data_IF_742724331276
#
_entry.id   IF_742724331276
#
_cell.length_a   1.000
_cell.length_b   1.000
_cell.length_c   1.000
_cell.angle_alpha   90.00
_cell.angle_beta   90.00
_cell.angle_gamma   90.00
#
_symmetry.space_group_name_H-M   'P 1'
#
loop_
_entity.id
_entity.type
_entity.pdbx_description
1 polymer ?
#
# COMPACT_ATOMS: atom_id res chain seq x y z
N UNK A 1 -18.22 33.11 -64.52
CA UNK A 1 -18.40 33.76 -63.08
C UNK A 1 -17.56 34.14 -61.90
N UNK A 2 -17.27 35.57 -62.05
CA UNK A 2 -16.21 36.10 -61.41
C UNK A 2 -17.50 37.13 -60.83
N UNK A 3 -16.79 37.41 -59.27
CA UNK A 3 -16.74 38.56 -58.37
C UNK A 3 -16.54 38.40 -57.57
N UNK A 4 -15.51 39.46 -56.61
CA UNK A 4 -14.61 39.72 -55.71
C UNK A 4 -15.12 40.93 -54.74
N UNK A 5 -15.20 41.24 -53.87
CA UNK A 5 -14.67 42.08 -52.29
C UNK A 5 -15.66 43.32 -52.68
N UNK A 6 -15.75 44.21 -51.12
CA UNK A 6 -15.06 44.58 -49.86
C UNK A 6 -15.35 44.60 -48.99
N UNK A 7 -15.06 44.53 -48.06
CA UNK A 7 -14.09 45.52 -46.48
C UNK A 7 -14.50 46.24 -46.26
N UNK A 8 -14.91 46.60 -45.26
CA UNK A 8 -14.63 47.87 -43.74
C UNK A 8 -16.16 48.56 -43.58
N UNK A 9 -16.83 48.89 -42.41
CA UNK A 9 -16.41 49.78 -41.58
C UNK A 9 -17.10 49.35 -40.31
N UNK A 10 -15.97 50.17 -39.09
CA UNK A 10 -16.13 50.16 -37.55
C UNK A 10 -17.66 50.52 -36.74
N UNK A 11 -17.71 50.11 -35.68
CA UNK A 11 -18.19 50.89 -34.92
C UNK A 11 -18.28 49.79 -33.34
N UNK A 12 -17.90 50.97 -32.65
CA UNK A 12 -17.48 50.88 -31.06
C UNK A 12 -19.02 50.14 -29.92
N UNK A 13 -19.19 49.57 -29.42
CA UNK A 13 -19.22 49.98 -27.59
C UNK A 13 -19.61 48.79 -27.06
N UNK A 14 -18.48 48.71 -26.31
CA UNK A 14 -19.07 48.59 -24.51
C UNK A 14 -19.37 47.00 -23.92
N UNK A 15 -18.73 46.54 -23.22
CA UNK A 15 -18.83 45.74 -22.44
C UNK A 15 -20.12 45.90 -20.86
N UNK A 16 -20.67 45.56 -20.56
CA UNK A 16 -21.65 45.49 -19.17
C UNK A 16 -21.13 44.33 -18.08
N UNK A 17 -20.40 44.51 -17.28
CA UNK A 17 -20.17 43.24 -15.87
C UNK A 17 -21.54 42.87 -15.74
N UNK A 18 -21.71 41.87 -15.97
CA UNK A 18 -22.51 41.21 -14.66
C UNK A 18 -22.20 40.80 -13.53
N UNK A 19 -22.61 41.47 -12.23
CA UNK A 19 -22.45 40.80 -10.95
C UNK A 19 -23.03 39.72 -10.47
N UNK A 20 -22.78 38.46 -10.22
CA UNK A 20 -23.84 37.73 -9.72
C UNK A 20 -23.07 37.59 -8.21
N UNK A 21 -24.13 38.45 -7.38
CA UNK A 21 -23.87 38.51 -5.51
C UNK A 21 -25.09 37.29 -4.79
N UNK A 22 -24.47 36.33 -4.38
CA UNK A 22 -25.55 35.33 -3.37
C UNK A 22 -25.89 36.30 -2.33
N UNK A 23 -27.52 36.24 -2.29
CA UNK A 23 -28.12 36.66 -0.71
C UNK A 23 -27.78 35.90 0.03
N UNK A 24 -27.87 36.78 1.72
CA UNK A 24 -27.89 36.57 2.77
C UNK A 24 -29.57 36.38 3.19
N UNK A 25 -29.60 36.05 4.37
CA UNK A 25 -31.03 36.33 4.80
C UNK A 25 -30.60 36.98 6.08
N UNK A 26 -31.01 37.97 6.54
CA UNK A 26 -30.94 38.97 7.71
C UNK A 26 -32.16 38.98 8.37
N UNK A 27 -32.04 38.45 9.85
CA UNK A 27 -33.45 38.46 11.04
C UNK A 27 -33.06 39.46 11.46
N UNK A 28 -33.96 40.24 11.67
CA UNK A 28 -34.09 41.73 12.21
C UNK A 28 -35.18 41.16 13.62
N UNK A 29 -34.61 41.64 15.31
CA UNK A 29 -34.82 41.48 16.26
C UNK A 29 -36.14 42.84 16.47
N UNK A 30 -37.45 42.65 17.16
CA UNK A 30 -37.94 43.67 17.80
C UNK A 30 -37.29 44.21 19.26
N UNK A 31 -37.55 45.20 19.63
CA UNK A 31 -37.05 45.88 20.87
C UNK A 31 -38.03 46.21 21.50
N UNK A 32 -38.39 45.74 22.68
CA UNK A 32 -39.37 46.43 23.75
C UNK A 32 -38.72 46.45 25.42
N UNK A 33 -38.58 47.36 25.32
CA UNK A 33 -38.55 48.50 26.95
C UNK A 33 -38.21 47.40 28.42
N UNK A 34 -37.10 48.07 28.94
CA UNK A 34 -37.02 47.88 30.18
C UNK A 34 -37.90 47.68 31.50
N UNK A 35 -37.37 46.83 32.27
CA UNK A 35 -37.71 47.00 33.46
C UNK A 35 -36.92 46.44 34.82
N UNK A 36 -36.00 47.22 35.42
CA UNK A 36 -35.15 47.08 36.68
C UNK A 36 -35.53 46.31 37.85
N UNK A 37 -35.05 45.40 37.88
CA UNK A 37 -34.92 44.77 39.32
C UNK A 37 -33.32 44.59 40.07
N UNK A 38 -32.84 45.07 40.67
CA UNK A 38 -31.56 44.53 41.60
C UNK A 38 -32.03 43.62 42.40
N UNK A 39 -31.18 42.98 42.39
CA UNK A 39 -30.01 42.40 44.17
C UNK A 39 -29.27 41.82 43.51
N UNK A 40 -28.07 41.87 44.48
CA UNK A 40 -26.71 41.13 43.83
C UNK A 40 -26.87 39.74 44.93
N UNK A 41 -26.35 38.74 44.72
CA UNK A 41 -25.82 37.96 45.70
C UNK A 41 -24.84 37.01 44.95
N UNK A 42 -23.69 36.36 45.14
CA UNK A 42 -22.44 36.08 44.63
C UNK A 42 -21.98 34.78 43.99
N UNK A 43 -20.88 34.79 43.19
CA UNK A 43 -19.72 34.02 42.02
C UNK A 43 -19.43 32.87 43.27
N UNK A 44 -20.23 31.80 43.38
CA UNK A 44 -18.88 31.33 43.67
C UNK A 44 -17.92 30.44 42.46
N UNK A 45 -17.11 29.89 42.26
CA UNK A 45 -16.24 28.87 41.07
C UNK A 45 -16.39 27.63 41.09
N UNK A 46 -17.42 27.83 40.04
CA UNK A 46 -17.70 25.83 39.63
C UNK A 46 -16.49 25.46 39.29
N UNK A 47 -15.43 24.29 40.07
CA UNK A 47 -14.21 23.82 39.84
C UNK A 47 -15.30 22.60 39.15
N UNK A 48 -14.72 22.78 37.88
CA UNK A 48 -14.88 21.85 36.83
C UNK A 48 -14.00 20.82 37.26
N UNK A 49 -14.06 19.63 37.88
CA UNK A 49 -13.41 18.90 38.12
C UNK A 49 -13.86 17.63 37.31
N UNK A 50 -12.64 17.63 36.16
CA UNK A 50 -12.65 16.28 35.29
C UNK A 50 -12.48 15.06 35.39
N UNK A 51 -13.32 13.95 35.28
CA UNK A 51 -12.63 12.78 35.95
C UNK A 51 -12.30 12.55 35.42
N UNK A 52 -11.12 12.23 35.63
CA UNK A 52 -9.84 10.97 35.40
C UNK A 52 -10.90 9.54 35.10
N UNK A 53 -10.91 9.22 34.18
CA UNK A 53 -11.17 8.03 33.88
C UNK A 53 -10.20 6.83 34.31
N UNK A 54 -9.79 6.93 35.23
CA UNK A 54 -8.55 5.21 35.56
C UNK A 54 -9.66 4.09 35.44
N UNK A 55 -9.25 3.27 34.19
CA UNK A 55 -9.58 2.06 34.26
C UNK A 55 -9.14 0.94 35.06
N UNK A 56 -9.70 0.75 36.26
CA UNK A 56 -9.35 -0.37 37.62
C UNK A 56 -8.99 -1.90 36.36
N UNK A 57 -7.19 -2.15 36.65
CA UNK A 57 -7.13 -3.21 36.37
C UNK A 57 -7.56 -3.99 37.09
N UNK A 58 -8.69 -4.49 37.56
CA UNK A 58 -9.30 -5.82 37.53
C UNK A 58 -9.15 -6.82 37.15
N UNK A 59 -8.67 -8.03 37.94
CA UNK A 59 -8.42 -9.62 37.02
C UNK A 59 -9.71 -9.75 36.90
N UNK A 60 -9.88 -9.69 35.22
CA UNK A 60 -11.66 -10.29 34.84
C UNK A 60 -10.60 -11.67 34.72
N UNK A 61 -11.99 -12.48 35.42
CA UNK A 61 -11.84 -14.21 34.88
C UNK A 61 -12.68 -13.98 33.93
N UNK A 62 -13.06 -14.59 32.81
CA UNK A 62 -13.47 -14.81 31.64
C UNK A 62 -14.19 -15.82 32.00
N UNK A 63 -15.68 -15.21 31.83
CA UNK A 63 -16.91 -16.35 31.78
C UNK A 63 -17.23 -16.79 29.92
N UNK A 64 -15.97 -17.84 29.54
CA UNK A 64 -16.53 -18.18 28.53
C UNK A 64 -17.46 -19.01 27.91
N UNK A 65 -18.47 -18.64 27.47
CA UNK A 65 -20.07 -19.37 26.44
C UNK A 65 -19.56 -19.99 25.75
N UNK A 66 -19.55 -21.97 26.35
CA UNK A 66 -19.53 -22.82 25.80
C UNK A 66 -20.48 -22.99 25.11
N UNK A 67 -19.64 -22.75 23.22
CA UNK A 67 -20.47 -23.11 21.81
C UNK A 67 -19.29 -24.15 21.33
N UNK A 68 -19.94 -25.20 21.33
CA UNK A 68 -19.27 -25.86 20.66
C UNK A 68 -19.19 -25.58 18.90
N UNK A 69 -17.47 -24.99 18.75
CA UNK A 69 -17.20 -25.19 17.52
C UNK A 69 -16.45 -25.87 17.47
N UNK A 70 -15.89 -26.40 16.57
CA UNK A 70 -15.05 -27.77 15.85
C UNK A 70 -13.55 -27.29 15.84
N UNK A 71 -12.67 -27.44 16.63
CA UNK A 71 -11.61 -27.18 16.73
C UNK A 71 -10.73 -27.63 15.56
N UNK A 72 -10.71 -26.90 14.60
CA UNK A 72 -9.47 -27.35 13.42
C UNK A 72 -8.21 -26.91 13.65
N UNK A 73 -7.45 -27.45 14.39
CA UNK A 73 -6.17 -27.36 14.39
C UNK A 73 -5.29 -26.78 13.26
N UNK A 74 -4.43 -25.81 13.01
CA UNK A 74 -3.75 -25.63 11.51
C UNK A 74 -2.14 -25.56 12.22
N UNK A 75 -1.25 -25.43 11.09
CA UNK A 75 0.10 -25.26 11.92
C UNK A 75 1.15 -24.46 10.99
N UNK A 76 1.55 -23.41 11.22
CA UNK A 76 2.30 -22.41 10.22
C UNK A 76 4.06 -22.36 11.06
N UNK A 77 4.92 -22.68 10.41
CA UNK A 77 6.33 -22.65 10.84
C UNK A 77 6.22 -23.43 12.27
N UNK A 78 5.70 -24.47 12.67
CA UNK A 78 5.85 -25.50 13.52
C UNK A 78 5.12 -24.64 14.87
N UNK A 79 4.28 -23.78 14.23
CA UNK A 79 3.53 -23.37 15.52
C UNK A 79 1.62 -23.59 15.42
N UNK A 80 1.07 -24.41 16.24
CA UNK A 80 -0.23 -25.04 16.52
C UNK A 80 -0.81 -23.56 16.68
N UNK A 81 -2.14 -23.75 15.76
CA UNK A 81 -3.26 -22.65 16.54
C UNK A 81 -4.74 -23.07 16.07
N UNK A 82 -5.61 -23.10 16.52
CA UNK A 82 -6.99 -22.89 15.95
C UNK A 82 -7.66 -21.74 15.46
N UNK A 83 -8.38 -22.16 14.31
CA UNK A 83 -9.40 -20.93 13.21
C UNK A 83 -10.09 -20.35 14.03
N UNK A 84 -10.32 -21.34 14.77
CA UNK A 84 -12.38 -21.65 14.96
C UNK A 84 -12.94 -20.92 14.12
N UNK A 85 -14.01 -19.72 14.18
CA UNK A 85 -14.81 -19.17 13.18
C UNK A 85 -14.28 -18.54 12.46
N UNK A 86 -12.90 -18.01 12.92
CA UNK A 86 -12.36 -16.64 12.17
C UNK A 86 -11.72 -16.71 10.57
N UNK A 87 -11.81 -15.99 9.68
CA UNK A 87 -11.16 -16.15 8.59
C UNK A 87 -9.34 -16.15 8.27
N UNK A 88 -9.05 -17.18 7.98
CA UNK A 88 -8.09 -17.88 8.17
C UNK A 88 -7.77 -18.33 6.30
N UNK A 89 -6.27 -18.13 5.99
CA UNK A 89 -5.79 -18.15 4.44
C UNK A 89 -4.51 -19.26 4.37
N UNK A 90 -4.37 -19.81 4.42
CA UNK A 90 -2.52 -20.62 4.05
C UNK A 90 -2.10 -20.00 3.11
N UNK A 91 -2.75 -19.51 2.12
CA UNK A 91 -1.88 -19.03 0.81
C UNK A 91 -1.38 -17.53 1.33
N UNK A 92 -1.93 -17.07 2.33
CA UNK A 92 -1.21 -15.93 2.95
C UNK A 92 -0.04 -16.04 4.01
N UNK A 93 0.64 -17.24 3.81
CA UNK A 93 1.74 -17.48 5.00
C UNK A 93 2.64 -16.83 4.21
N UNK A 94 3.28 -17.03 3.37
CA UNK A 94 4.43 -16.04 2.40
C UNK A 94 4.60 -14.68 3.45
N UNK A 95 3.35 -14.25 3.13
CA UNK A 95 2.93 -12.42 3.84
C UNK A 95 3.22 -12.54 4.86
N UNK A 96 3.00 -13.65 5.69
CA UNK A 96 3.06 -13.22 7.07
C UNK A 96 4.55 -13.99 7.01
N UNK A 97 5.43 -14.66 6.90
CA UNK A 97 6.81 -14.93 6.93
C UNK A 97 7.42 -13.42 6.84
N UNK A 98 6.77 -12.78 5.91
CA UNK A 98 7.46 -11.72 5.60
C UNK A 98 7.53 -10.88 6.59
N UNK A 99 6.54 -10.39 7.20
CA UNK A 99 6.22 -9.61 8.25
C UNK A 99 7.09 -9.93 9.39
N UNK A 100 7.04 -11.25 9.35
CA UNK A 100 7.48 -11.88 11.08
C UNK A 100 9.27 -11.85 10.67
N UNK A 101 9.91 -11.95 9.54
CA UNK A 101 11.19 -11.05 9.36
C UNK A 101 11.59 -9.98 9.37
N UNK A 102 10.60 -9.10 9.15
CA UNK A 102 10.95 -7.48 9.48
C UNK A 102 10.97 -7.47 10.67
N UNK A 103 9.58 -7.92 11.52
CA UNK A 103 9.50 -7.40 13.07
C UNK A 103 10.66 -7.99 14.00
N UNK A 104 11.37 -9.09 13.45
CA UNK A 104 12.73 -9.85 14.02
C UNK A 104 13.55 -8.46 13.53
N UNK A 105 14.13 -8.67 12.70
CA UNK A 105 14.83 -7.35 11.69
C UNK A 105 15.05 -5.85 12.54
N UNK A 106 14.00 -5.18 12.78
CA UNK A 106 13.45 -4.68 13.86
C UNK A 106 13.77 -4.40 14.84
N UNK A 107 13.86 -5.21 15.86
CA UNK A 107 13.79 -5.62 17.25
C UNK A 107 15.25 -5.86 17.08
N UNK A 108 16.09 -6.60 16.48
CA UNK A 108 17.04 -6.74 16.64
C UNK A 108 18.50 -5.59 16.50
N UNK A 109 17.54 -4.34 15.45
CA UNK A 109 18.52 -3.62 15.39
C UNK A 109 17.75 -2.34 16.15
N UNK A 110 16.90 -2.11 16.97
CA UNK A 110 16.15 -1.07 18.25
C UNK A 110 16.11 -1.99 19.46
N UNK A 111 16.31 -3.05 19.98
CA UNK A 111 16.45 -3.80 21.15
C UNK A 111 14.67 -3.96 21.95
N UNK A 112 13.93 -3.39 21.45
CA UNK A 112 12.59 -3.19 21.39
C UNK A 112 11.65 -3.14 20.52
N UNK A 113 10.42 -4.21 20.55
CA UNK A 113 9.75 -4.01 19.32
C UNK A 113 8.34 -4.84 20.72
N UNK A 114 7.30 -3.46 19.90
CA UNK A 114 6.36 -3.60 20.19
C UNK A 114 5.06 -3.38 18.86
N UNK A 115 4.02 -4.40 18.74
CA UNK A 115 3.20 -4.47 18.07
C UNK A 115 1.78 -4.07 18.00
N UNK A 116 1.51 -4.14 17.09
CA UNK A 116 -0.57 -3.67 16.76
C UNK A 116 -0.52 -4.76 15.77
N UNK A 117 -1.57 -5.96 16.22
CA UNK A 117 -2.54 -6.33 14.87
C UNK A 117 -3.35 -6.15 14.70
N UNK A 118 -3.83 -5.05 14.15
CA UNK A 118 -5.02 -4.64 14.03
C UNK A 118 -6.19 -5.01 13.56
N UNK A 119 -6.10 -6.01 12.86
CA UNK A 119 -7.32 -6.49 12.31
C UNK A 119 -6.96 -8.41 12.29
N UNK A 120 -6.81 -8.94 13.61
CA UNK A 120 -5.80 -10.19 13.73
C UNK A 120 -6.76 -11.31 13.33
N UNK A 121 -7.57 -11.26 13.03
CA UNK A 121 -8.73 -12.93 12.88
C UNK A 121 -8.38 -13.70 14.24
N UNK A 122 -7.92 -15.09 13.55
CA UNK A 122 -7.93 -15.81 14.55
C UNK A 122 -6.47 -15.55 15.54
N UNK A 123 -5.73 -14.83 15.37
CA UNK A 123 -4.68 -14.55 15.99
C UNK A 123 -3.20 -14.76 15.44
N UNK A 124 -3.01 -15.57 14.83
CA UNK A 124 -1.87 -15.91 13.93
C UNK A 124 -0.86 -15.14 14.05
N UNK A 125 -1.33 -13.92 13.57
CA UNK A 125 -0.05 -13.05 13.08
C UNK A 125 0.80 -12.46 14.56
N UNK A 126 -0.12 -12.42 15.17
CA UNK A 126 0.31 -11.78 16.69
C UNK A 126 0.67 -13.14 17.26
N UNK A 127 0.58 -14.16 16.94
CA UNK A 127 1.43 -15.46 18.01
C UNK A 127 2.74 -15.60 17.39
N UNK A 128 2.86 -15.35 16.07
CA UNK A 128 4.29 -15.30 15.38
C UNK A 128 5.06 -14.31 15.58
N UNK A 129 4.42 -13.23 15.82
CA UNK A 129 5.28 -11.78 16.47
C UNK A 129 5.65 -12.42 17.82
N UNK A 130 4.91 -12.62 18.81
CA UNK A 130 5.15 -12.83 20.12
C UNK A 130 6.97 -14.46 19.77
N UNK A 131 5.84 -15.51 19.01
CA UNK A 131 7.03 -16.40 19.01
C UNK A 131 8.46 -16.31 18.29
N UNK A 132 8.22 -15.77 17.31
CA UNK A 132 9.15 -15.93 16.29
C UNK A 132 9.99 -14.64 16.12
N UNK A 133 9.21 -13.06 16.25
CA UNK A 133 9.96 -12.39 16.30
C UNK A 133 10.70 -11.70 17.75
N UNK A 134 9.93 -12.38 18.81
CA UNK A 134 10.01 -12.01 20.24
C UNK A 134 10.16 -10.88 20.63
N UNK A 135 8.71 -10.24 20.07
CA UNK A 135 8.08 -9.09 20.16
C UNK A 135 7.76 -8.78 22.11
N UNK A 136 8.32 -8.01 22.69
CA UNK A 136 7.91 -7.62 24.08
C UNK A 136 6.39 -7.42 24.57
N UNK A 137 5.93 -6.59 23.64
CA UNK A 137 4.20 -6.43 23.88
C UNK A 137 3.57 -6.87 22.68
N UNK A 138 2.64 -7.12 22.54
CA UNK A 138 1.47 -7.23 21.70
C UNK A 138 0.30 -7.23 21.47
N UNK A 139 -0.43 -6.15 20.82
CA UNK A 139 -2.16 -5.87 21.35
C UNK A 139 -2.93 -6.71 19.73
N UNK A 140 -3.29 -7.75 20.15
CA UNK A 140 -4.01 -8.12 18.77
C UNK A 140 -5.22 -7.97 19.05
N UNK A 141 -5.83 -7.07 18.35
CA UNK A 141 -7.48 -6.40 17.93
C UNK A 141 -7.85 -7.32 16.88
N UNK A 142 -9.27 -7.69 17.00
CA UNK A 142 -10.34 -7.65 16.07
C UNK A 142 -11.58 -7.30 16.32
N UNK A 143 -12.14 -6.51 15.56
CA UNK A 143 -13.63 -5.74 15.65
C UNK A 143 -14.58 -6.72 16.20
N UNK A 144 -14.12 -8.19 15.87
CA UNK A 144 -15.55 -9.18 15.96
C UNK A 144 -15.05 -10.08 17.48
N UNK A 145 -15.76 -9.78 18.61
CA UNK A 145 -15.81 -10.32 19.87
C UNK A 145 -15.82 -11.65 20.00
N UNK A 146 -16.43 -12.32 18.95
CA UNK A 146 -16.50 -13.41 18.91
C UNK A 146 -15.14 -14.51 18.92
N UNK A 147 -13.96 -13.85 18.40
CA UNK A 147 -12.85 -14.32 18.28
C UNK A 147 -11.92 -14.56 19.49
N UNK A 148 -12.74 -13.40 20.67
CA UNK A 148 -11.38 -13.26 21.57
C UNK A 148 -11.02 -14.69 22.22
N UNK A 149 -11.75 -15.76 22.62
CA UNK A 149 -11.34 -16.57 23.20
C UNK A 149 -10.70 -17.52 22.20
N UNK A 150 -11.10 -17.51 21.07
CA UNK A 150 -9.93 -18.23 20.23
C UNK A 150 -8.81 -17.17 19.90
N UNK A 151 -8.77 -16.34 19.91
CA UNK A 151 -7.37 -15.41 19.86
C UNK A 151 -6.66 -15.44 21.29
N UNK A 152 -6.95 -15.29 22.41
CA UNK A 152 -6.39 -15.12 23.89
C UNK A 152 -5.91 -16.46 23.54
N UNK A 153 -6.67 -18.28 23.05
CA UNK A 153 -5.89 -19.69 23.56
C UNK A 153 -4.91 -19.39 22.32
N UNK A 154 -4.80 -18.94 21.13
CA UNK A 154 -3.65 -19.39 20.70
C UNK A 154 -2.23 -18.51 20.83
N UNK A 155 -2.38 -17.18 21.53
CA UNK A 155 -1.95 -16.28 22.02
C UNK A 155 -1.08 -16.61 23.52
N UNK A 156 -2.39 -17.50 24.16
CA UNK A 156 -1.21 -18.07 25.59
C UNK A 156 -0.41 -18.86 24.83
N UNK A 157 -0.30 -19.92 23.52
CA UNK A 157 0.42 -20.64 23.44
C UNK A 157 2.01 -20.06 22.85
N UNK A 158 2.24 -18.83 23.00
CA UNK A 158 3.61 -17.85 22.96
C UNK A 158 4.14 -18.29 24.56
N UNK A 159 5.67 -18.39 24.47
CA UNK A 159 6.16 -18.76 25.57
C UNK A 159 6.47 -17.16 26.30
N UNK A 160 6.87 -16.73 25.23
CA UNK A 160 7.23 -14.83 25.68
C UNK A 160 6.64 -13.80 25.00
N UNK A 161 6.86 -12.41 25.87
CA UNK A 161 6.16 -11.33 25.26
C UNK A 161 5.24 -11.46 26.20
N UNK A 162 4.67 -10.44 26.46
CA UNK A 162 3.36 -9.74 27.06
C UNK A 162 2.25 -9.51 25.92
N UNK A 163 0.82 -9.69 25.99
CA UNK A 163 -0.20 -9.44 25.25
C UNK A 163 -1.55 -8.96 25.56
N UNK A 164 -1.93 -8.54 25.11
CA UNK A 164 -3.45 -8.08 24.95
C UNK A 164 -4.39 -8.14 23.81
N UNK A 165 -5.21 -8.83 24.39
CA UNK A 165 -6.44 -8.61 23.17
C UNK A 165 -7.65 -7.89 23.24
N UNK A 166 -8.26 -7.21 22.20
CA UNK A 166 -8.98 -5.97 22.54
C UNK A 166 -10.10 -6.36 21.13
N UNK A 167 -11.11 -5.87 20.89
CA UNK A 167 -12.17 -5.74 20.61
C UNK A 167 -12.90 -4.97 20.19
N UNK A 168 -12.13 -3.63 19.23
CA UNK A 168 -12.26 -2.44 19.18
C UNK A 168 -12.29 -2.13 17.11
N UNK A 169 -12.95 -1.42 16.84
CA UNK A 169 -12.34 -0.99 15.28
C UNK A 169 -11.33 -0.55 15.15
N UNK A 170 -10.56 -0.73 14.32
CA UNK A 170 -9.33 -0.68 14.29
C UNK A 170 -8.82 0.79 14.10
N UNK A 171 -9.61 2.25 13.47
CA UNK A 171 -8.98 3.27 13.67
C UNK A 171 -9.21 3.48 14.90
N UNK A 172 -9.72 2.94 15.57
CA UNK A 172 -10.57 3.13 17.63
C UNK A 172 -8.99 3.07 18.10
N UNK A 173 -8.77 1.74 17.90
CA UNK A 173 -7.41 1.33 18.70
C UNK A 173 -6.87 2.01 18.37
N UNK A 174 -6.24 2.64 17.42
CA UNK A 174 -4.89 3.32 17.27
C UNK A 174 -4.95 4.57 17.86
N UNK A 175 -6.04 5.25 17.37
CA UNK A 175 -6.54 6.26 17.65
C UNK A 175 -6.48 6.73 19.27
N UNK A 176 -6.96 5.64 20.33
CA UNK A 176 -6.86 5.90 21.49
C UNK A 176 -5.36 5.14 22.13
N UNK A 177 -4.31 4.16 21.91
CA UNK A 177 -3.26 4.54 21.66
C UNK A 177 -2.66 5.48 21.22
N UNK A 178 -3.21 6.34 20.84
CA UNK A 178 -2.15 7.74 20.03
C UNK A 178 -2.52 8.87 20.88
N UNK A 179 -3.58 8.70 21.55
CA UNK A 179 -4.52 9.80 22.73
C UNK A 179 -3.90 9.29 23.97
N UNK A 180 -3.47 8.49 24.05
CA UNK A 180 -2.46 7.81 25.54
C UNK A 180 -0.64 8.04 25.03
N UNK A 181 -0.55 8.67 24.27
CA UNK A 181 0.93 8.83 24.15
C UNK A 181 1.78 7.74 24.36
N UNK A 182 0.92 6.19 24.00
CA UNK A 182 1.66 4.65 23.62
C UNK A 182 1.48 4.64 21.93
N UNK A 183 2.95 4.32 21.11
CA UNK A 183 3.62 4.17 20.68
C UNK A 183 3.68 2.67 19.86
N UNK A 184 3.47 2.25 18.63
CA UNK A 184 3.88 1.15 18.38
C UNK A 184 5.49 1.14 17.52
N UNK A 185 6.03 0.33 17.99
CA UNK A 185 7.45 0.39 16.53
C UNK A 185 7.16 -0.05 15.30
N UNK A 186 5.91 -1.42 15.06
CA UNK A 186 5.32 -2.09 14.10
C UNK A 186 3.55 -2.77 14.29
N UNK A 187 3.36 -1.75 13.36
CA UNK A 187 1.79 -2.15 13.02
C UNK A 187 1.45 -2.38 11.77
N UNK A 188 0.48 -3.44 11.86
CA UNK A 188 0.20 -4.60 10.67
C UNK A 188 -1.09 -4.27 10.85
N UNK A 189 -1.65 -3.61 9.51
CA UNK A 189 -2.98 -3.54 9.27
C UNK A 189 -3.45 -4.74 7.79
N UNK A 190 -4.05 -5.89 8.48
CA UNK A 190 -4.82 -6.87 7.41
C UNK A 190 -5.83 -6.67 6.93
N UNK A 191 -5.95 -5.47 6.07
CA UNK A 191 -7.51 -5.59 5.68
C UNK A 191 -8.45 -5.91 4.44
N UNK A 192 -9.62 -6.42 4.41
CA UNK A 192 -10.02 -6.58 3.03
C UNK A 192 -10.51 -5.33 2.53
N UNK A 193 -10.30 -5.38 1.45
CA UNK A 193 -10.55 -4.56 -0.14
C UNK A 193 -9.68 -3.62 0.13
N UNK A 194 -10.15 -2.50 0.30
CA UNK A 194 -9.68 -0.68 -0.49
C UNK A 194 -9.60 0.06 0.23
N UNK A 195 -9.88 0.18 1.67
CA UNK A 195 -9.78 0.88 2.60
C UNK A 195 -8.56 1.10 3.38
N UNK A 196 -8.38 2.66 2.13
CA UNK A 196 -6.88 3.39 3.05
C UNK A 196 -7.18 4.17 4.24
N UNK A 197 -8.53 4.86 5.46
CA UNK A 197 -9.20 4.88 6.14
C UNK A 197 -7.84 4.69 7.32
N UNK A 198 -7.45 3.17 7.63
CA UNK A 198 -6.05 3.21 8.53
C UNK A 198 -5.22 3.70 8.24
N UNK A 199 -4.65 4.31 7.49
CA UNK A 199 -3.14 4.51 6.94
C UNK A 199 -2.83 5.93 7.78
N UNK A 200 -3.94 6.51 8.36
CA UNK A 200 -3.14 8.14 8.86
C UNK A 200 -3.61 7.64 10.52
N UNK A 201 -4.17 6.70 11.03
CA UNK A 201 -4.26 6.65 12.10
C UNK A 201 -3.08 5.80 12.65
N UNK A 202 -3.06 4.77 11.90
CA UNK A 202 -1.89 3.90 11.39
C UNK A 202 -0.69 4.54 11.95
N UNK A 203 -0.38 5.41 11.12
CA UNK A 203 0.88 6.14 11.12
C UNK A 203 1.15 7.41 12.04
N UNK A 204 -0.57 8.12 13.06
CA UNK A 204 -0.23 8.24 14.27
C UNK A 204 -0.04 7.45 15.36
N UNK A 205 0.17 6.32 15.81
CA UNK A 205 0.34 5.44 16.53
C UNK A 205 1.80 4.42 16.53
N UNK A 206 2.33 4.90 15.46
CA UNK A 206 3.50 4.47 15.52
C UNK A 206 4.24 5.60 15.56
N UNK A 207 5.61 5.00 16.31
CA UNK A 207 6.83 5.35 16.45
C UNK A 207 7.67 5.90 15.13
N UNK A 208 8.02 6.89 15.06
CA UNK A 208 9.39 7.47 14.24
C UNK A 208 10.36 6.25 13.94
N UNK A 209 10.59 5.91 12.57
CA UNK A 209 11.62 4.46 12.26
C UNK A 209 10.87 3.70 12.33
N UNK A 210 9.51 3.61 13.03
CA UNK A 210 8.62 2.22 12.93
C UNK A 210 8.53 1.95 11.34
N UNK A 211 7.93 0.91 11.48
CA UNK A 211 7.33 0.02 10.79
C UNK A 211 5.67 -0.12 10.49
N UNK A 212 5.34 -0.37 8.95
CA UNK A 212 3.62 0.01 8.67
C UNK A 212 3.79 -1.10 7.72
N UNK A 213 3.11 -2.24 8.10
CA UNK A 213 2.63 -3.23 7.22
C UNK A 213 1.31 -3.46 6.90
N UNK A 214 1.13 -3.09 5.50
CA UNK A 214 -0.57 -2.84 5.26
C UNK A 214 -1.02 -3.45 3.91
N UNK A 215 -1.88 -4.21 3.87
CA UNK A 215 -2.63 -4.95 3.25
C UNK A 215 -3.72 -4.36 2.72
N UNK A 216 -3.77 -4.62 1.22
CA UNK A 216 -4.93 -4.18 0.40
C UNK A 216 -4.98 -5.91 -0.69
N UNK A 217 -6.85 -5.53 -1.06
CA UNK A 217 -7.07 -6.81 -2.00
C UNK A 217 -8.01 -6.39 -2.94
N UNK A 218 -7.51 -4.64 -3.10
CA UNK A 218 -8.46 -4.39 -4.33
C UNK A 218 -8.32 -4.29 -5.28
N UNK A 219 -8.16 -5.80 -6.17
CA UNK A 219 -7.81 -6.13 -7.19
C UNK A 219 -8.78 -4.98 -8.73
N UNK A 220 -9.54 -4.61 -8.54
CA UNK A 220 -10.69 -3.95 -9.06
C UNK A 220 -10.40 -2.60 -9.16
N UNK A 221 -9.66 -1.94 -8.54
CA UNK A 221 -8.60 -0.20 -8.46
C UNK A 221 -7.77 -0.72 -9.45
N UNK A 222 -6.85 -1.48 -8.50
CA UNK A 222 -5.53 -2.01 -9.40
C UNK A 222 -5.65 -2.04 -11.00
N UNK A 223 -6.50 -2.55 -11.41
CA UNK A 223 -6.90 -3.30 -12.28
C UNK A 223 -7.56 -2.16 -13.18
N UNK A 224 -7.92 -0.70 -13.10
CA UNK A 224 -8.36 0.35 -13.55
C UNK A 224 -10.11 0.10 -14.03
N UNK A 225 -10.58 -0.79 -13.18
CA UNK A 225 -11.99 -1.40 -13.42
C UNK A 225 -12.80 -0.11 -12.79
N UNK A 226 -12.51 0.66 -11.53
CA UNK A 226 -13.14 1.48 -10.85
C UNK A 226 -11.69 2.62 -10.15
N UNK A 227 -11.69 3.46 -11.01
CA UNK A 227 -11.39 4.56 -11.25
C UNK A 227 -11.41 5.40 -10.11
N UNK A 228 -12.90 5.64 -9.66
CA UNK A 228 -13.68 6.64 -9.26
C UNK A 228 -13.34 6.39 -7.62
N UNK A 229 -13.46 4.67 -7.21
CA UNK A 229 -13.01 4.30 -5.81
C UNK A 229 -11.68 4.40 -5.73
N UNK A 230 -10.64 3.86 -6.73
CA UNK A 230 -9.09 4.41 -6.47
C UNK A 230 -9.35 5.90 -5.94
N UNK A 231 -9.73 6.61 -6.74
CA UNK A 231 -9.48 8.01 -6.43
C UNK A 231 -10.12 8.40 -4.97
N UNK A 232 -11.16 8.06 -4.51
CA UNK A 232 -11.87 8.13 -3.43
C UNK A 232 -10.77 7.98 -2.03
N UNK A 233 -10.25 6.41 -2.29
CA UNK A 233 -9.39 5.44 -1.63
C UNK A 233 -8.52 6.27 -1.44
N UNK A 234 -7.28 6.13 -2.41
CA UNK A 234 -6.24 6.44 -2.34
C UNK A 234 -5.55 7.23 -3.07
N UNK A 235 -6.75 9.04 -3.39
CA UNK A 235 -6.45 9.65 -4.07
C UNK A 235 -5.95 9.58 -5.27
N UNK A 236 -5.83 8.47 -6.09
CA UNK A 236 -5.09 8.08 -7.61
C UNK A 236 -5.80 8.01 -8.54
N UNK A 237 -6.15 8.12 -9.45
CA UNK A 237 -6.99 7.75 -10.48
C UNK A 237 -6.57 6.93 -11.55
N UNK A 238 -6.41 5.42 -11.16
CA UNK A 238 -6.02 4.53 -12.16
C UNK A 238 -6.47 4.28 -13.13
N UNK A 239 -6.39 3.99 -14.18
CA UNK A 239 -6.42 3.74 -15.30
C UNK A 239 -6.06 2.03 -15.63
N UNK A 240 -6.57 1.77 -16.69
CA UNK A 240 -6.18 0.26 -17.19
C UNK A 240 -4.71 0.10 -17.78
N UNK A 241 -3.95 -0.80 -17.24
CA UNK A 241 -2.51 -0.72 -17.70
C UNK A 241 -2.23 -2.03 -17.94
N UNK A 242 -1.16 -2.35 -18.37
CA UNK A 242 -0.68 -4.02 -19.00
C UNK A 242 -0.14 -4.51 -17.39
N UNK A 243 0.66 -3.98 -16.60
CA UNK A 243 0.87 -4.12 -14.99
C UNK A 243 -0.14 -3.87 -14.22
N UNK A 244 -1.04 -4.22 -14.06
CA UNK A 244 -2.01 -3.86 -12.91
C UNK A 244 -1.31 -4.29 -12.02
N UNK A 245 -1.36 -5.52 -11.47
CA UNK A 245 -0.79 -5.48 -10.25
C UNK A 245 0.40 -4.96 -9.78
N UNK A 246 1.73 -4.72 -10.69
CA UNK A 246 2.58 -3.48 -9.55
C UNK A 246 1.72 -2.58 -9.60
N UNK A 247 0.90 -1.64 -10.39
CA UNK A 247 0.25 -0.59 -10.25
C UNK A 247 -0.75 -0.41 -8.60
N UNK A 248 -0.87 -1.90 -8.43
CA UNK A 248 -1.83 -1.80 -7.19
C UNK A 248 -1.28 -1.61 -5.65
N UNK A 249 0.91 -2.35 -5.86
CA UNK A 249 1.47 -1.44 -5.01
C UNK A 249 1.83 -0.24 -4.96
N UNK A 250 1.80 0.19 -6.02
CA UNK A 250 2.27 2.11 -6.29
C UNK A 250 1.22 2.32 -5.90
N UNK A 251 0.03 2.33 -5.46
CA UNK A 251 -1.31 2.84 -5.43
C UNK A 251 -1.40 2.90 -3.91
N UNK A 252 -1.37 2.07 -3.15
CA UNK A 252 -1.29 1.66 -1.93
C UNK A 252 -0.22 2.17 -1.41
N UNK A 253 1.37 2.18 -1.72
CA UNK A 253 2.37 3.57 -1.52
C UNK A 253 2.12 5.07 -1.46
N UNK A 254 1.82 5.14 -2.66
CA UNK A 254 1.18 6.38 -3.21
C UNK A 254 -0.27 7.02 -1.97
N UNK A 255 -0.82 6.47 -1.55
CA UNK A 255 -1.77 6.94 -0.81
C UNK A 255 -0.65 6.77 0.96
N UNK A 256 -0.09 6.23 1.01
CA UNK A 256 0.55 6.33 2.27
C UNK A 256 2.12 7.59 2.42
N UNK A 257 2.27 7.55 1.18
CA UNK A 257 3.01 8.96 1.25
C UNK A 257 2.18 10.09 1.02
N UNK A 258 1.20 10.38 0.58
CA UNK A 258 0.55 11.46 0.81
C UNK A 258 0.33 11.35 2.48
N UNK A 259 -0.24 10.23 2.66
CA UNK A 259 -0.88 10.40 4.26
C UNK A 259 0.27 11.05 5.14
N UNK A 260 1.42 10.18 5.47
CA UNK A 260 2.70 10.90 5.46
C UNK A 260 3.16 12.35 5.44
N UNK A 261 3.12 12.53 4.18
CA UNK A 261 3.01 14.02 4.04
C UNK A 261 2.74 14.81 4.61
N UNK A 262 0.87 15.11 5.21
CA UNK A 262 0.32 15.35 5.38
C UNK A 262 0.54 15.58 7.22
N UNK A 263 1.16 14.37 7.96
CA UNK A 263 1.81 14.46 9.17
C UNK A 263 3.42 15.37 9.18
N UNK A 264 3.85 15.81 7.88
CA UNK A 264 5.12 16.15 7.85
C UNK A 264 6.58 15.29 8.16
N UNK A 265 5.81 13.88 7.72
CA UNK A 265 6.77 13.01 7.62
C UNK A 265 7.02 12.24 6.30
N UNK A 266 7.76 11.29 6.02
CA UNK A 266 7.66 10.00 4.17
C UNK A 266 7.62 8.99 5.31
N UNK A 267 7.47 8.07 4.01
CA UNK A 267 7.09 6.48 3.91
C UNK A 267 8.69 6.11 2.95
N UNK A 268 9.46 5.42 3.50
CA UNK A 268 10.00 4.32 2.65
C UNK A 268 10.02 2.66 2.64
N UNK A 269 9.55 2.59 1.09
CA UNK A 269 9.01 1.12 0.72
C UNK A 269 10.55 0.13 1.10
N UNK A 270 10.10 -0.78 2.18
CA UNK A 270 11.24 -1.72 2.49
C UNK A 270 11.37 -2.99 2.04
N UNK A 271 10.03 -3.51 1.43
CA UNK A 271 9.42 -4.54 0.69
C UNK A 271 7.88 -4.28 0.15
N UNK A 272 7.62 -4.98 -1.21
CA UNK A 272 6.51 -4.83 -1.80
C UNK A 272 6.09 -6.20 -1.98
N UNK A 273 5.15 -6.91 -1.71
CA UNK A 273 4.84 -8.62 -2.13
C UNK A 273 2.90 -8.44 -2.91
N UNK A 274 3.19 -9.38 -4.01
CA UNK A 274 1.44 -9.36 -4.65
C UNK A 274 1.44 -10.75 -4.47
N UNK A 275 0.21 -11.48 -3.99
CA UNK A 275 0.14 -12.85 -4.05
C UNK A 275 -1.52 -12.71 -4.56
N UNK A 276 -1.27 -13.50 -5.55
CA UNK A 276 -2.27 -13.72 -6.98
C UNK A 276 -3.80 -14.75 -6.66
N UNK A 277 -3.81 -15.32 -5.50
CA UNK A 277 -4.82 -15.82 -4.99
C UNK A 277 -5.88 -15.28 -4.38
N UNK A 278 -6.27 -14.15 -4.60
CA UNK A 278 -6.84 -12.94 -3.90
C UNK A 278 -6.78 -11.32 -4.38
N UNK A 279 -5.95 -11.38 -5.21
CA UNK A 279 -5.22 -10.58 -5.42
C UNK A 279 -5.00 -9.22 -4.44
N UNK A 280 -3.32 -10.13 -3.55
CA UNK A 280 -3.24 -9.25 -1.83
C UNK A 280 -2.27 -8.43 -2.55
N UNK A 281 -1.89 -7.55 -1.88
CA UNK A 281 -0.92 -6.55 -1.78
C UNK A 281 -0.48 -5.87 -0.79
N UNK A 282 0.57 -6.25 -0.58
CA UNK A 282 1.21 -6.20 0.78
C UNK A 282 2.30 -4.89 0.61
N UNK A 283 2.27 -4.07 1.35
CA UNK A 283 3.72 -3.06 1.68
C UNK A 283 4.43 -3.11 2.74
N UNK A 284 5.56 -3.23 3.10
CA UNK A 284 6.64 -2.76 4.40
C UNK A 284 6.62 -1.53 4.24
N UNK A 285 6.17 -0.51 4.88
CA UNK A 285 7.03 0.56 4.63
C UNK A 285 7.81 1.32 6.24
N UNK A 286 8.48 2.08 6.05
CA UNK A 286 9.27 3.12 7.22
C UNK A 286 8.71 4.15 7.02
N UNK A 287 8.31 4.14 8.86
CA UNK A 287 8.00 5.96 9.17
C UNK A 287 9.04 6.64 9.45
N UNK A 288 9.11 7.70 8.54
CA UNK A 288 10.35 8.89 8.67
C UNK A 288 10.09 10.12 8.70
N UNK A 289 10.49 10.97 10.44
CA UNK A 289 10.00 12.09 10.65
C UNK A 289 10.90 12.93 9.44
N UNK A 290 10.24 13.97 8.73
CA UNK A 290 10.94 15.15 8.16
C UNK A 290 10.29 15.68 7.07
N UNK A 291 10.54 16.84 6.97
CA UNK A 291 9.88 17.20 5.37
C UNK A 291 9.96 16.27 4.51
N UNK A 292 9.54 16.54 3.21
CA UNK A 292 9.27 15.81 2.27
C UNK A 292 10.07 16.74 1.23
N UNK A 293 11.40 15.48 1.06
CA UNK A 293 12.41 16.33 0.51
C UNK A 293 12.51 16.07 -0.62
N UNK A 294 11.91 15.09 -1.57
CA UNK A 294 12.08 14.93 -2.57
C UNK A 294 10.84 14.31 -3.36
N UNK A 295 9.83 14.88 -3.75
CA UNK A 295 8.61 14.21 -4.52
C UNK A 295 9.03 13.74 -5.77
N UNK A 296 10.24 13.21 -6.20
CA UNK A 296 10.49 12.90 -7.97
C UNK A 296 9.75 11.11 -7.27
N UNK A 297 9.40 10.96 -6.46
CA UNK A 297 9.17 9.17 -5.95
C UNK A 297 7.65 9.07 -6.06
N UNK A 298 6.80 10.35 -6.52
CA UNK A 298 5.13 10.65 -6.52
C UNK A 298 4.79 11.25 -7.32
N UNK A 299 4.49 10.62 -8.55
CA UNK A 299 4.31 11.40 -9.85
C UNK A 299 3.08 10.01 -10.39
N UNK A 300 3.19 10.29 -12.38
CA UNK A 300 2.44 9.78 -12.81
C UNK A 300 2.87 9.10 -13.54
N UNK A 301 2.00 7.97 -14.32
CA UNK A 301 2.22 6.68 -15.13
C UNK A 301 1.82 6.55 -16.37
N UNK A 302 2.10 7.08 -17.48
CA UNK A 302 1.69 7.43 -18.74
C UNK A 302 2.02 5.90 -19.54
N UNK A 303 0.78 5.02 -19.96
CA UNK A 303 1.08 4.13 -21.07
C UNK A 303 0.69 4.65 -22.14
N UNK A 304 1.71 4.33 -23.59
CA UNK A 304 0.79 4.47 -24.81
C UNK A 304 0.51 2.92 -25.54
N UNK A 305 -0.58 2.80 -25.61
CA UNK A 305 -1.35 2.23 -26.06
C UNK A 305 -0.84 1.42 -27.67
N UNK A 306 -0.02 2.57 -28.58
CA UNK A 306 0.28 2.11 -30.02
C UNK A 306 1.43 1.43 -29.23
N UNK A 307 2.83 2.16 -29.21
CA UNK A 307 4.12 1.79 -29.56
C UNK A 307 4.37 1.03 -27.83
N UNK A 308 3.74 0.86 -26.68
CA UNK A 308 3.50 0.14 -25.52
C UNK A 308 5.13 0.45 -25.06
N UNK A 309 5.24 1.87 -24.78
CA UNK A 309 6.22 2.17 -24.77
C UNK A 309 5.52 2.83 -22.93
N UNK A 310 5.97 2.94 -21.63
CA UNK A 310 5.59 3.59 -20.49
C UNK A 310 6.46 4.71 -20.09
N UNK A 311 5.88 5.88 -19.62
CA UNK A 311 6.81 6.85 -19.23
C UNK A 311 6.00 7.70 -17.52
N UNK A 312 7.41 7.89 -16.73
CA UNK A 312 6.83 8.61 -15.52
C UNK A 312 6.72 10.33 -16.02
N UNK A 313 5.32 10.76 -15.46
CA UNK A 313 5.46 12.28 -15.35
C UNK A 313 5.45 12.73 -14.20
N UNK A 314 6.68 13.46 -13.83
CA UNK A 314 6.60 14.64 -12.91
C UNK A 314 5.56 15.70 -12.66
N UNK A 315 5.01 16.33 -11.64
CA UNK A 315 4.31 17.13 -11.32
C UNK A 315 4.32 18.66 -12.19
N UNK A 316 5.82 19.19 -12.83
CA UNK A 316 5.51 19.87 -13.62
C UNK A 316 6.02 19.53 -15.25
N UNK A 317 5.33 18.31 -15.62
CA UNK A 317 5.29 17.80 -16.94
C UNK A 317 3.37 17.78 -16.93
N UNK A 318 2.68 17.86 -16.19
CA UNK A 318 1.23 17.39 -16.28
C UNK A 318 0.68 18.52 -17.33
N UNK A 319 1.17 19.42 -18.14
CA UNK A 319 0.55 20.14 -18.86
C UNK A 319 1.11 19.94 -20.13
N UNK A 320 2.29 18.92 -20.22
CA UNK A 320 3.54 18.13 -21.38
C UNK A 320 3.30 16.86 -21.68
N UNK A 321 2.26 15.96 -21.09
CA UNK A 321 1.77 14.57 -20.53
C UNK A 321 1.63 13.87 -22.45
N UNK A 322 1.94 13.64 -23.08
CA UNK A 322 2.29 13.31 -23.88
C UNK A 322 3.26 12.00 -24.75
N UNK A 323 3.13 11.05 -26.10
CA UNK A 323 3.57 10.07 -26.37
C UNK A 323 4.64 10.41 -27.62
N UNK A 324 5.78 10.48 -27.76
CA UNK A 324 6.66 11.07 -28.61
C UNK A 324 6.33 10.09 -30.29
N UNK A 325 5.67 8.73 -30.42
CA UNK A 325 5.36 7.95 -31.27
C UNK A 325 4.54 8.59 -32.40
N UNK A 326 5.62 8.63 -33.61
CA UNK A 326 5.08 9.33 -34.84
C UNK A 326 3.94 9.08 -35.55
N UNK A 327 2.69 8.48 -34.95
CA UNK A 327 1.45 8.04 -35.61
C UNK A 327 0.20 9.29 -35.33
N UNK A 328 -0.49 9.13 -36.34
CA UNK A 328 -1.76 10.44 -36.63
C UNK A 328 -2.13 11.12 -35.90
N UNK A 329 -2.81 9.66 -34.43
CA UNK A 329 -3.12 10.39 -33.02
C UNK A 329 -2.32 10.50 -32.22
N UNK A 330 -1.83 10.76 -31.70
CA UNK A 330 -1.36 10.79 -30.85
C UNK A 330 -2.36 10.88 -29.01
N UNK A 331 -2.78 12.11 -29.15
CA UNK A 331 -3.51 12.59 -28.12
C UNK A 331 -4.72 11.80 -27.59
N UNK A 332 -5.48 10.51 -28.26
CA UNK A 332 -5.70 9.74 -27.56
C UNK A 332 -5.31 8.56 -27.17
N UNK A 333 -3.84 7.91 -27.47
CA UNK A 333 -3.39 6.91 -27.34
C UNK A 333 -2.46 6.91 -26.31
N UNK A 334 -2.48 7.64 -24.68
CA UNK A 334 -1.64 7.98 -23.78
C UNK A 334 -2.96 7.73 -22.82
N UNK A 335 -2.51 6.30 -21.91
CA UNK A 335 -3.42 6.60 -20.77
C UNK A 335 -2.61 6.30 -19.31
N UNK A 336 -3.24 7.66 -18.88
CA UNK A 336 -2.43 7.84 -17.86
C UNK A 336 -3.20 7.79 -16.17
N UNK A 337 -2.10 7.13 -14.91
CA UNK A 337 -2.40 6.87 -13.97
C UNK A 337 -2.16 7.32 -12.93
N UNK A 338 -2.10 8.24 -11.65
CA UNK A 338 -1.47 8.90 -10.79
C UNK A 338 -2.94 9.78 -10.36
N UNK A 339 -2.09 10.29 -8.91
CA UNK A 339 -0.55 10.26 -8.56
C UNK A 339 -0.25 8.82 -7.87
N UNK A 340 0.40 8.07 -7.82
CA UNK A 340 1.36 6.94 -7.81
C UNK A 340 2.28 6.86 -7.45
N UNK A 341 3.19 6.13 -6.48
CA UNK A 341 4.21 5.93 -6.40
C UNK A 341 5.35 5.27 -7.36
N UNK A 342 6.77 6.10 -7.79
CA UNK A 342 7.20 5.70 -9.04
C UNK A 342 8.50 5.20 -8.97
N UNK A 343 8.79 5.81 -7.24
CA UNK A 343 10.45 5.31 -6.73
C UNK A 343 10.24 3.71 -6.57
N UNK A 344 11.43 3.19 -6.04
CA UNK A 344 11.91 1.68 -5.64
C UNK A 344 10.72 1.24 -5.04
N UNK A 345 10.41 0.31 -5.27
CA UNK A 345 9.59 -1.08 -4.39
C UNK A 345 9.76 -1.98 -3.26
N UNK A 346 11.14 -1.93 -3.18
CA UNK A 346 12.67 -2.89 -1.95
C UNK A 346 13.45 -2.14 -2.01
N UNK A 347 14.10 -2.33 -0.81
CA UNK A 347 15.42 -2.13 -0.16
C UNK A 347 16.25 -3.19 -0.34
N UNK A 348 17.19 -3.28 -1.70
CA UNK A 348 17.76 -4.89 -1.58
C UNK A 348 19.06 -4.96 -0.13
N UNK A 349 19.13 -4.06 0.37
CA UNK A 349 19.88 -4.00 1.93
C UNK A 349 19.03 -4.65 2.82
N UNK A 350 18.18 -4.34 3.15
CA UNK A 350 17.26 -4.95 3.48
C UNK A 350 16.32 -6.55 3.31
N UNK A 351 16.39 -6.86 1.99
CA UNK A 351 15.82 -7.68 2.08
C UNK A 351 16.88 -8.83 1.67
N UNK A 352 18.06 -8.39 1.60
CA UNK A 352 19.01 -9.12 1.91
C UNK A 352 19.18 -9.44 3.29
N UNK A 353 19.76 -8.66 4.46
CA UNK A 353 19.09 -9.57 5.96
C UNK A 353 18.33 -10.07 6.32
N UNK A 354 17.34 -9.63 5.73
CA UNK A 354 15.66 -10.57 5.82
C UNK A 354 16.01 -12.07 5.33
N UNK A 355 16.83 -12.35 4.52
CA UNK A 355 17.18 -13.36 3.48
C UNK A 355 18.29 -14.63 4.63
N UNK A 356 19.26 -13.26 4.59
CA UNK A 356 20.40 -13.91 5.99
C UNK A 356 19.55 -14.32 7.30
N UNK A 357 18.68 -13.76 7.31
CA UNK A 357 17.52 -13.92 8.56
C UNK A 357 16.96 -15.74 8.38
N UNK A 358 16.02 -15.42 7.33
CA UNK A 358 15.76 -16.31 6.97
C UNK A 358 16.37 -18.09 7.03
N UNK A 359 17.77 -17.83 6.45
CA UNK A 359 18.93 -18.74 6.28
C UNK A 359 18.90 -19.33 7.80
N UNK A 360 19.14 -18.70 9.24
CA UNK A 360 19.40 -18.60 10.13
C UNK A 360 18.58 -19.10 10.88
N UNK A 361 17.21 -19.08 10.17
CA UNK A 361 16.28 -19.64 11.07
C UNK A 361 15.54 -21.06 10.80
N UNK A 362 16.28 -21.66 9.16
CA UNK A 362 15.89 -22.82 8.68
C UNK A 362 15.05 -22.71 7.70
N UNK A 363 14.11 -21.57 7.36
CA UNK A 363 13.11 -21.35 6.29
C UNK A 363 13.55 -21.24 5.02
N UNK A 364 14.61 -21.50 5.04
CA UNK A 364 14.89 -21.28 3.38
C UNK A 364 16.08 -22.71 3.24
N UNK A 365 16.41 -23.21 2.57
CA UNK A 365 17.84 -24.15 2.17
C UNK A 365 16.75 -25.44 2.29
N UNK A 366 15.82 -26.27 2.40
CA UNK A 366 15.34 -27.19 2.18
C UNK A 366 14.40 -27.27 1.25
N UNK A 367 14.60 -27.97 -0.07
CA UNK A 367 14.26 -27.71 -1.23
C UNK A 367 13.36 -29.07 -1.25
N UNK A 368 11.63 -28.92 -1.48
CA UNK A 368 10.66 -29.77 -1.87
C UNK A 368 9.57 -28.76 -2.33
N UNK A 369 9.51 -27.41 -2.18
CA UNK A 369 8.31 -26.81 -2.83
C UNK A 369 8.62 -25.62 -3.84
N UNK A 370 8.15 -25.59 -5.26
CA UNK A 370 7.95 -24.50 -5.84
C UNK A 370 7.30 -23.37 -5.54
N UNK A 371 7.77 -22.39 -5.07
CA UNK A 371 7.84 -21.00 -4.75
C UNK A 371 8.25 -21.02 -2.94
N UNK A 372 9.99 -21.38 -2.92
CA UNK A 372 10.25 -21.26 -1.78
C UNK A 372 10.52 -19.52 -1.07
N UNK A 373 10.43 -19.38 -0.20
CA UNK A 373 10.78 -18.02 0.19
C UNK A 373 12.19 -17.38 -0.08
N UNK A 374 12.78 -17.98 -0.30
CA UNK A 374 14.42 -17.89 -0.52
C UNK A 374 14.31 -17.43 -2.27
N UNK A 375 13.71 -17.85 -3.03
CA UNK A 375 13.49 -17.83 -4.40
C UNK A 375 12.91 -16.21 -4.67
N UNK A 376 11.32 -16.24 -3.92
CA UNK A 376 11.43 -14.65 -3.86
C UNK A 376 11.80 -14.56 -3.12
N UNK A 377 12.55 -13.70 -2.47
CA UNK A 377 13.12 -12.63 -1.15
C UNK A 377 14.18 -12.33 -2.38
N UNK A 378 15.09 -13.30 -3.44
CA UNK A 378 16.23 -13.44 -4.41
C UNK A 378 15.89 -12.33 -5.56
N UNK A 379 14.54 -12.67 -5.98
CA UNK A 379 13.79 -11.67 -7.21
C UNK A 379 13.34 -10.39 -6.75
N UNK A 380 13.04 -9.92 -5.88
CA UNK A 380 12.44 -9.25 -5.28
C UNK A 380 14.06 -8.17 -4.61
N UNK A 381 15.31 -8.94 -4.72
CA UNK A 381 16.90 -7.97 -4.49
C UNK A 381 16.71 -7.70 -6.32
N UNK A 382 16.86 -8.82 -7.04
CA UNK A 382 17.05 -8.72 -8.48
C UNK A 382 15.90 -7.55 -8.99
N UNK A 383 14.98 -7.08 -8.38
CA UNK A 383 13.91 -6.12 -9.14
C UNK A 383 14.01 -4.47 -8.12
N UNK A 384 15.56 -5.03 -7.19
CA UNK A 384 15.47 -3.51 -6.92
C UNK A 384 16.63 -2.05 -7.15
N UNK A 385 17.37 -3.31 -8.56
CA UNK A 385 18.16 -2.32 -9.31
C UNK A 385 17.86 -1.05 -9.58
N UNK A 386 18.23 -0.23 -9.40
CA UNK A 386 17.80 1.17 -9.69
C UNK A 386 17.99 1.86 -11.54
N UNK A 387 18.29 1.25 -12.11
CA UNK A 387 18.37 1.59 -13.51
C UNK A 387 16.81 0.98 -13.86
N UNK A 388 16.34 -0.07 -13.13
CA UNK A 388 14.93 -0.48 -13.39
C UNK A 388 13.29 0.55 -13.48
N UNK A 389 12.65 0.52 -14.26
CA UNK A 389 12.00 1.44 -13.87
C UNK A 389 10.74 0.73 -13.35
N UNK A 390 9.40 1.56 -13.07
CA UNK A 390 8.23 0.53 -13.16
C UNK A 390 7.96 -0.50 -13.80
N UNK A 391 6.53 -1.09 -13.74
CA UNK A 391 6.00 -1.67 -14.74
C UNK A 391 6.81 -3.36 -14.98
N UNK A 392 6.24 -3.81 -15.76
CA UNK A 392 6.87 -4.94 -16.59
C UNK A 392 6.27 -5.52 -17.82
N UNK A 393 6.84 -6.20 -18.61
CA UNK A 393 6.50 -6.49 -19.83
C UNK A 393 6.34 -8.12 -19.44
N UNK A 394 4.90 -7.94 -19.91
CA UNK A 394 4.36 -10.03 -20.19
C UNK A 394 5.01 -9.95 -21.43
N UNK A 395 5.67 -11.13 -21.67
CA UNK A 395 6.06 -12.01 -22.89
C UNK A 395 5.08 -12.02 -24.13
N UNK A 396 3.78 -12.37 -23.74
CA UNK A 396 2.80 -12.73 -24.15
C UNK A 396 2.62 -11.22 -24.78
N UNK A 397 2.37 -10.43 -24.46
CA UNK A 397 2.25 -8.62 -24.88
C UNK A 397 3.55 -8.67 -25.98
N UNK A 398 4.48 -8.71 -25.61
CA UNK A 398 5.62 -8.51 -25.98
C UNK A 398 5.44 -9.32 -27.72
N UNK A 399 5.40 -10.73 -27.59
CA UNK A 399 5.40 -11.34 -28.85
C UNK A 399 3.96 -11.19 -29.76
N UNK A 400 2.77 -10.94 -29.06
CA UNK A 400 1.73 -10.07 -29.87
C UNK A 400 2.05 -8.75 -30.65
N UNK A 401 2.53 -7.86 -30.01
CA UNK A 401 3.46 -6.61 -31.03
C UNK A 401 4.00 -7.18 -32.10
N UNK A 402 5.34 -8.19 -31.56
CA UNK A 402 6.19 -8.34 -32.73
C UNK A 402 5.56 -8.86 -33.91
N UNK A 403 4.36 -9.63 -33.25
CA UNK A 403 3.41 -10.83 -34.63
C UNK A 403 4.40 -11.53 -34.54
N UNK A 404 5.46 -12.25 -33.58
CA UNK A 404 6.07 -14.05 -33.52
C UNK A 404 5.67 -14.69 -32.17
N UNK A 405 6.12 -15.90 -32.13
CA UNK A 405 5.67 -16.68 -30.93
C UNK A 405 6.69 -16.26 -29.39
N UNK A 406 6.33 -16.33 -28.56
CA UNK A 406 6.66 -16.09 -27.16
C UNK A 406 8.02 -16.58 -26.83
N UNK A 407 9.48 -15.58 -27.26
CA UNK A 407 10.80 -16.30 -27.14
C UNK A 407 10.98 -16.24 -25.81
N UNK A 408 11.59 -17.71 -25.69
CA UNK A 408 12.07 -17.86 -24.01
C UNK A 408 12.35 -17.43 -22.90
N UNK A 409 11.70 -16.65 -21.74
CA UNK A 409 12.00 -15.49 -20.76
C UNK A 409 13.93 -15.49 -20.91
N UNK A 410 14.51 -16.51 -20.52
CA UNK A 410 15.60 -16.42 -20.06
C UNK A 410 16.74 -15.85 -20.91
N UNK A 411 16.34 -16.82 -22.25
CA UNK A 411 16.79 -16.29 -23.82
C UNK A 411 16.82 -14.94 -24.03
N UNK A 412 15.09 -14.38 -23.98
CA UNK A 412 15.16 -12.89 -23.81
C UNK A 412 15.77 -12.04 -23.49
N UNK A 413 15.36 -12.38 -21.61
CA UNK A 413 16.55 -11.66 -20.61
C UNK A 413 17.89 -11.42 -21.12
N UNK A 414 18.69 -12.49 -21.33
CA UNK A 414 20.16 -12.35 -21.68
C UNK A 414 20.79 -11.63 -22.76
N UNK A 415 19.58 -11.79 -24.20
CA UNK A 415 19.84 -10.58 -25.18
C UNK A 415 19.30 -9.11 -24.66
N UNK A 416 18.61 -8.87 -23.75
CA UNK A 416 18.67 -7.31 -23.19
C UNK A 416 20.05 -7.30 -22.77
N UNK A 417 20.28 -8.24 -21.67
CA UNK A 417 21.60 -7.74 -20.56
C UNK A 417 22.77 -7.41 -21.71
N UNK A 418 22.46 -8.56 -22.86
CA UNK A 418 24.01 -7.73 -23.74
C UNK A 418 23.79 -6.93 -24.57
N UNK A 419 22.61 -6.54 -24.95
CA UNK A 419 22.57 -4.68 -25.36
C UNK A 419 22.81 -4.07 -24.62
N UNK A 420 23.08 -4.13 -23.23
CA UNK A 420 23.64 -3.31 -22.50
C UNK A 420 22.42 -2.57 -21.29
N UNK A 421 20.88 -2.79 -21.34
CA UNK A 421 20.23 -2.69 -20.57
C UNK A 421 19.96 -3.47 -19.43
N UNK A 422 19.33 -3.14 -18.42
CA UNK A 422 19.24 -3.93 -17.16
C UNK A 422 17.56 -4.48 -17.44
N UNK A 423 17.87 -5.37 -16.72
CA UNK A 423 16.86 -6.46 -17.10
C UNK A 423 16.44 -7.36 -15.42
N UNK A 424 15.35 -7.77 -15.09
CA UNK A 424 15.15 -8.51 -14.07
C UNK A 424 13.88 -9.63 -14.63
N UNK A 425 13.61 -10.52 -13.40
CA UNK A 425 12.27 -11.38 -14.14
C UNK A 425 11.25 -10.19 -12.87
N UNK A 426 9.92 -10.24 -12.92
CA UNK A 426 8.88 -9.70 -12.22
C UNK A 426 8.58 -10.83 -10.98
N UNK A 427 8.34 -11.05 -9.46
CA UNK A 427 7.64 -11.80 -8.93
C UNK A 427 6.11 -11.29 -8.67
N UNK A 428 5.73 -10.33 -9.47
CA UNK A 428 4.24 -10.40 -9.76
C UNK A 428 3.77 -11.27 -10.46
N UNK A 429 4.21 -11.41 -12.08
CA UNK A 429 4.27 -11.83 -13.01
C UNK A 429 5.22 -12.99 -13.42
N UNK A 430 4.97 -14.45 -13.63
CA UNK A 430 5.82 -15.34 -13.75
C UNK A 430 6.68 -15.02 -15.24
N UNK A 431 5.58 -15.48 -15.64
CA UNK A 431 6.15 -14.74 -17.88
C UNK A 431 6.46 -13.39 -17.80
N UNK A 432 6.98 -12.83 -17.25
CA UNK A 432 6.81 -11.38 -17.22
C UNK A 432 8.71 -10.37 -16.97
N UNK A 433 9.01 -9.54 -17.77
CA UNK A 433 10.48 -8.76 -17.26
C UNK A 433 10.01 -7.73 -17.23
N UNK A 434 10.79 -6.49 -15.83
CA UNK A 434 11.35 -5.61 -16.22
C UNK A 434 12.25 -5.36 -16.46
N UNK A 435 12.43 -4.11 -17.47
CA UNK A 435 13.40 -3.36 -18.07
C UNK A 435 13.45 -2.07 -18.45
N UNK A 436 14.62 -1.62 -18.27
CA UNK A 436 14.55 -0.04 -19.06
C UNK A 436 14.65 -0.40 -20.39
N UNK A 437 14.91 -1.39 -21.17
CA UNK A 437 14.97 -1.59 -22.63
C UNK A 437 13.56 -0.81 -23.54
N UNK A 438 13.61 0.01 -23.69
CA UNK A 438 11.95 0.76 -24.46
C UNK A 438 11.31 -0.59 -25.44
N UNK A 439 9.99 -0.27 -25.52
CA UNK A 439 9.40 -1.50 -26.20
C UNK A 439 9.75 -1.73 -27.09
N UNK A 440 9.75 -0.67 -28.04
CA UNK A 440 10.63 -0.65 -29.77
C UNK A 440 11.55 -1.61 -30.05
N UNK A 441 12.67 -1.51 -28.87
CA UNK A 441 14.11 -1.98 -28.97
C UNK A 441 13.80 -3.31 -28.19
N UNK A 442 12.55 -3.74 -27.38
CA UNK A 442 12.65 -5.44 -27.14
C UNK A 442 11.91 -5.88 -28.29
N UNK A 443 10.93 -5.58 -29.66
CA UNK A 443 10.38 -5.56 -30.51
C UNK A 443 11.52 -6.53 -31.28
N UNK A 444 12.55 -5.34 -31.57
CA UNK A 444 13.75 -5.62 -32.40
C UNK A 444 14.54 -7.00 -31.98
N UNK A 445 14.60 -6.89 -30.55
CA UNK A 445 15.59 -8.21 -29.89
C UNK A 445 14.97 -9.52 -29.77
N UNK A 446 13.71 -9.51 -29.86
CA UNK A 446 12.82 -10.61 -29.87
C UNK A 446 12.52 -11.23 -30.98
N UNK A 447 12.47 -10.62 -32.48
CA UNK A 447 12.72 -11.09 -33.09
C UNK A 447 13.84 -11.69 -34.30
N UNK A 448 14.73 -10.77 -33.90
CA UNK A 448 16.61 -11.50 -33.88
C UNK A 448 16.67 -12.85 -33.52
N UNK A 449 16.13 -12.89 -32.03
CA UNK A 449 16.29 -14.24 -31.32
C UNK A 449 15.27 -15.45 -32.19
N UNK A 450 14.25 -14.96 -32.61
CA UNK A 450 13.18 -15.76 -33.68
C UNK A 450 13.88 -16.11 -34.79
N UNK A 451 14.14 -15.52 -35.58
CA UNK A 451 15.31 -15.38 -36.75
C UNK A 451 15.97 -16.21 -36.75
N UNK A 452 16.81 -16.01 -35.50
CA UNK A 452 18.12 -16.89 -35.50
C UNK A 452 17.74 -18.23 -34.93
N UNK A 453 16.56 -18.53 -34.32
CA UNK A 453 16.15 -19.89 -33.76
C UNK A 453 15.53 -21.14 -35.47
N UNK A 454 14.96 -19.89 -36.20
CA UNK A 454 14.45 -20.81 -37.55
C UNK A 454 15.78 -21.17 -38.49
N UNK A 455 17.03 -20.40 -38.37
CA UNK A 455 18.67 -20.73 -38.86
C UNK A 455 19.00 -21.93 -38.24
N UNK A 456 18.99 -22.40 -37.22
CA UNK A 456 19.69 -23.33 -36.56
C UNK A 456 18.65 -24.59 -36.42
#
# INVERSE_FOLDING_TARGET
>A
MSCSYPVLKSHKFSIPICSLVAKSPTLTYPVHKSQKFSNSIPISPLVLNSPTLTYPVDKVTTLVPKFSINCEYQTERGLEFDTGGAFYRQESATGRDLGVLAASLHKKSNGSLRVLDALCGCGIRSLRYLAEAEADFVVANDGNDFYGSTIAENLSRAMKGEWLVTHLEANRVMTDYYMQKTFFDFIDVDSFGSDSSFLRSAMNALRYGGLLYVTSTDGLSSGGHLPHHSLASYGAYVRRLPYSNEIGLRMLIGGAAREAAVLGCHVTPLFSYYAYHGPVFRVMLRLIRGKVHDSRHYGYIGFCNQCGNSHEFSWDELGQMSCSCSMPEVSKSLSVSGPLWTGPLHDAAYLTDMLNLAKQWGWVGCDTKENSLEKLIKLMVDESDPKLPFGYIKLDQLASRAKINSPPLKTFMSAILKKGYAASRSHIETNAIKTNCPMTECIIIAKELMQLSIAS
#
